data_IF_111698954151
#
_entry.id   IF_111698954151
#
_cell.length_a   1.000
_cell.length_b   1.000
_cell.length_c   1.000
_cell.angle_alpha   90.00
_cell.angle_beta   90.00
_cell.angle_gamma   90.00
#
_symmetry.space_group_name_H-M   'P 1'
#
loop_
_entity.id
_entity.type
_entity.pdbx_description
1 polymer ?
#
# COMPACT_ATOMS: atom_id res chain seq x y z
N UNK A 1 9.16 15.50 -5.05
CA UNK A 1 7.60 15.87 -4.42
C UNK A 1 6.29 14.78 -5.17
N UNK A 2 5.71 14.49 -4.31
CA UNK A 2 3.99 13.16 -4.88
C UNK A 2 3.30 14.54 -5.05
N UNK A 3 2.29 14.57 -6.19
CA UNK A 3 1.03 15.36 -6.56
C UNK A 3 0.39 14.73 -5.75
N UNK A 4 -0.59 15.52 -4.60
CA UNK A 4 -1.57 14.88 -3.86
C UNK A 4 -2.47 16.41 -3.20
N UNK A 5 -3.41 15.91 -3.19
CA UNK A 5 -4.68 16.74 -2.00
C UNK A 5 -4.32 17.24 -1.09
N UNK A 6 -4.65 18.04 -0.13
CA UNK A 6 -4.88 19.64 -0.92
C UNK A 6 -3.51 20.35 -1.64
N UNK A 7 -2.05 19.30 -1.29
CA UNK A 7 -0.74 20.05 -1.54
C UNK A 7 0.10 19.08 -1.56
N UNK A 8 1.38 19.19 -2.72
CA UNK A 8 2.38 18.65 -2.65
C UNK A 8 2.84 17.87 -1.86
N UNK A 9 3.29 16.50 -1.38
CA UNK A 9 3.69 15.82 -0.50
C UNK A 9 5.31 15.55 -0.82
N UNK A 10 5.97 15.56 0.29
CA UNK A 10 6.17 16.13 1.86
C UNK A 10 6.01 17.15 1.93
N UNK A 11 5.60 18.08 3.21
CA UNK A 11 5.51 19.20 3.24
C UNK A 11 6.48 20.09 3.17
N UNK A 12 7.90 19.74 3.36
CA UNK A 12 9.12 20.18 3.38
C UNK A 12 9.42 19.74 2.03
N UNK A 13 9.17 19.32 1.21
CA UNK A 13 9.70 18.63 -0.06
C UNK A 13 10.89 17.28 0.01
N UNK A 14 11.23 17.20 1.45
CA UNK A 14 12.04 16.04 1.83
C UNK A 14 11.70 14.86 1.15
N UNK A 15 11.21 14.63 -0.01
CA UNK A 15 11.31 12.96 -0.52
C UNK A 15 12.91 12.42 -0.68
N UNK A 16 13.20 11.59 0.18
CA UNK A 16 14.63 11.03 -0.02
C UNK A 16 14.31 9.39 0.98
N UNK A 17 15.57 8.69 0.24
CA UNK A 17 14.79 7.02 0.84
C UNK A 17 15.15 6.72 1.84
N UNK A 18 16.29 7.85 2.74
CA UNK A 18 16.68 7.54 3.93
C UNK A 18 15.96 7.67 5.37
N UNK A 19 14.94 8.57 4.47
CA UNK A 19 13.67 8.80 5.98
C UNK A 19 12.12 8.77 5.26
N UNK A 20 12.08 7.75 4.47
CA UNK A 20 10.61 7.36 3.73
C UNK A 20 10.60 6.05 3.98
N UNK A 21 9.46 5.37 4.31
CA UNK A 21 8.82 4.51 4.06
C UNK A 21 7.66 3.68 3.48
N UNK A 22 7.46 2.70 2.80
CA UNK A 22 6.51 2.17 2.42
C UNK A 22 5.97 1.10 3.43
N UNK A 23 4.69 1.20 4.05
CA UNK A 23 3.44 0.50 4.86
C UNK A 23 2.55 -0.29 3.99
N UNK A 24 2.94 -1.42 3.84
CA UNK A 24 2.04 -2.24 3.11
C UNK A 24 1.03 -2.68 4.48
N UNK A 25 -0.23 -2.68 4.67
CA UNK A 25 -0.98 -2.85 6.07
C UNK A 25 -2.44 -3.89 5.33
N UNK A 26 -2.34 -4.90 6.28
CA UNK A 26 -3.00 -5.79 6.61
C UNK A 26 -3.61 -6.52 5.17
N UNK A 27 -2.60 -6.92 4.03
CA UNK A 27 -2.66 -7.61 2.77
C UNK A 27 -2.93 -9.07 3.06
N UNK A 28 -3.45 -9.54 4.20
CA UNK A 28 -3.85 -10.79 4.51
C UNK A 28 -4.81 -11.94 3.66
N UNK A 29 -4.80 -13.05 3.72
CA UNK A 29 -6.31 -13.54 3.06
C UNK A 29 -7.58 -12.92 3.81
N UNK A 30 -7.52 -13.22 4.92
CA UNK A 30 -8.60 -13.19 5.92
C UNK A 30 -9.46 -11.74 5.38
N UNK A 31 -8.47 -10.70 5.05
CA UNK A 31 -9.46 -9.38 3.97
C UNK A 31 -9.35 -9.90 2.80
N UNK A 32 -8.73 -10.69 2.06
CA UNK A 32 -8.78 -10.60 0.81
C UNK A 32 -9.43 -11.70 0.02
N UNK A 33 -9.16 -12.94 0.57
CA UNK A 33 -9.59 -13.88 0.04
C UNK A 33 -11.04 -13.99 0.05
N UNK A 34 -11.50 -15.09 -1.12
CA UNK A 34 -12.97 -15.19 -1.21
C UNK A 34 -13.63 -16.30 -0.36
N UNK A 35 -12.40 -16.74 0.54
CA UNK A 35 -12.65 -17.87 1.17
C UNK A 35 -12.38 -17.12 2.98
N UNK A 36 -11.55 -15.73 2.91
CA UNK A 36 -11.67 -15.52 4.02
C UNK A 36 -12.60 -15.21 4.97
N UNK A 37 -11.92 -14.88 6.36
CA UNK A 37 -12.71 -13.99 7.53
C UNK A 37 -13.61 -13.08 6.90
N UNK A 38 -13.74 -11.87 5.76
CA UNK A 38 -14.31 -10.83 5.57
C UNK A 38 -15.20 -11.45 4.91
N UNK A 39 -15.23 -12.73 3.75
CA UNK A 39 -16.36 -13.07 2.98
C UNK A 39 -16.84 -13.94 3.73
N UNK A 40 -16.87 -14.96 5.14
CA UNK A 40 -17.73 -15.36 5.65
C UNK A 40 -18.38 -14.77 6.43
N UNK A 41 -17.81 -13.65 6.67
CA UNK A 41 -18.75 -12.33 7.40
C UNK A 41 -19.68 -11.93 6.30
N UNK A 42 -19.83 -12.24 5.14
CA UNK A 42 -20.60 -11.56 3.82
C UNK A 42 -20.37 -10.19 3.19
N UNK A 43 -18.90 -9.56 3.70
CA UNK A 43 -18.01 -9.05 3.07
C UNK A 43 -17.88 -9.31 1.14
N UNK A 44 -18.06 -8.06 0.23
CA UNK A 44 -17.31 -8.50 -0.87
C UNK A 44 -16.14 -8.25 -1.17
N UNK A 45 -14.89 -8.71 -1.17
CA UNK A 45 -13.25 -8.86 -1.00
C UNK A 45 -12.96 -8.09 -2.60
N UNK A 46 -13.64 -8.26 -3.29
CA UNK A 46 -13.71 -8.00 -4.71
C UNK A 46 -12.85 -6.34 -4.59
N UNK A 47 -13.44 -5.68 -4.12
CA UNK A 47 -12.69 -4.16 -4.12
C UNK A 47 -11.68 -4.05 -3.31
N UNK A 48 -11.49 -5.04 -2.54
CA UNK A 48 -9.46 -4.62 -1.88
C UNK A 48 -8.82 -5.65 -2.38
N UNK A 49 -9.52 -6.10 -3.16
CA UNK A 49 -8.47 -7.17 -3.86
C UNK A 49 -7.73 -6.07 -5.34
N UNK A 50 -9.06 -5.66 -5.73
CA UNK A 50 -8.60 -4.33 -6.84
C UNK A 50 -7.34 -3.82 -6.57
N UNK A 51 -7.24 -3.35 -5.51
CA UNK A 51 -5.80 -2.44 -5.37
C UNK A 51 -4.43 -3.25 -5.72
N UNK A 52 -4.20 -5.05 -5.84
CA UNK A 52 -2.91 -5.39 -5.85
C UNK A 52 -1.97 -5.34 -6.83
N UNK A 53 -2.33 -4.88 -7.79
CA UNK A 53 -1.22 -5.05 -9.02
C UNK A 53 -0.85 -3.40 -8.84
N UNK A 54 -1.56 -2.64 -8.13
CA UNK A 54 -1.20 -1.42 -8.33
C UNK A 54 -0.22 -1.41 -6.60
N UNK A 55 -0.40 -1.83 -5.69
CA UNK A 55 0.84 -2.40 -4.54
C UNK A 55 1.61 -2.98 -4.87
N UNK A 56 1.40 -3.75 -5.93
CA UNK A 56 2.86 -4.77 -6.42
C UNK A 56 3.58 -3.76 -6.82
N UNK A 57 3.25 -3.02 -8.00
CA UNK A 57 3.88 -1.50 -8.96
C UNK A 57 4.69 -0.92 -7.86
N UNK A 58 3.69 -0.54 -6.86
CA UNK A 58 4.48 0.33 -5.78
C UNK A 58 5.29 -0.30 -4.85
N UNK A 59 5.52 -0.87 -4.76
CA UNK A 59 6.45 -1.90 -3.72
C UNK A 59 7.48 -2.38 -4.47
N UNK A 60 7.55 -2.43 -5.57
CA UNK A 60 8.48 -2.74 -6.71
C UNK A 60 9.59 -1.58 -7.17
N UNK A 61 8.42 -0.52 -7.61
CA UNK A 61 9.48 0.69 -7.36
C UNK A 61 10.15 1.49 -5.98
N UNK A 62 9.49 0.55 -4.42
CA UNK A 62 10.19 1.54 -3.74
C UNK A 62 11.28 0.61 -3.26
N UNK A 63 11.11 -1.20 -3.55
CA UNK A 63 12.33 -1.97 -3.29
C UNK A 63 13.68 -0.91 -4.78
N UNK A 64 13.55 -0.78 -5.65
CA UNK A 64 14.32 -0.01 -6.61
C UNK A 64 14.51 1.46 -5.88
N UNK A 65 13.83 1.90 -5.42
CA UNK A 65 14.56 3.43 -4.85
C UNK A 65 15.17 3.72 -4.15
N UNK A 66 15.17 2.20 -2.62
CA UNK A 66 15.97 1.68 -1.93
C UNK A 66 15.40 2.26 -0.31
N UNK A 67 14.01 2.41 -0.56
CA UNK A 67 13.17 2.55 0.53
C UNK A 67 12.91 1.63 2.05
N UNK A 68 12.65 1.99 2.78
CA UNK A 68 12.06 1.10 4.33
C UNK A 68 10.49 0.74 3.51
N UNK A 69 10.81 -0.93 3.93
CA UNK A 69 9.38 -1.33 3.46
C UNK A 69 9.00 -2.05 4.94
N UNK A 70 7.29 -1.70 5.53
CA UNK A 70 7.27 -2.64 6.14
C UNK A 70 5.91 -3.03 5.74
N UNK A 71 5.51 -4.35 6.50
CA UNK A 71 4.37 -4.95 6.56
C UNK A 71 3.74 -4.67 8.01
N UNK A 72 2.56 -5.03 8.05
CA UNK A 72 1.68 -5.50 9.03
C UNK A 72 0.54 -6.53 8.89
#
# INVERSE_FOLDING_TARGET
MIKAIPFDYPYDGRLVAENTALIVIDLQQDFLSTSGYFARKGYDPSPLRAILPTVNRLRAAAIRAGLTIVHT
#
